data_IF_167626400473
#
_entry.id   IF_167626400473
#
_cell.length_a   1.000
_cell.length_b   1.000
_cell.length_c   1.000
_cell.angle_alpha   90.00
_cell.angle_beta   90.00
_cell.angle_gamma   90.00
#
_symmetry.space_group_name_H-M   'P 1'
#
loop_
_entity.id
_entity.type
_entity.pdbx_description
1 polymer ?
#
# COMPACT_ATOMS: atom_id res chain seq x y z
N UNK A 1 -4.20 23.99 -6.10
CA UNK A 1 -2.79 22.89 -5.57
C UNK A 1 -2.59 23.25 -3.84
N UNK A 2 -2.64 21.75 -3.18
CA UNK A 2 -2.73 22.09 -2.51
C UNK A 2 -2.34 23.10 -1.18
N UNK A 3 -0.72 22.87 -1.38
CA UNK A 3 0.03 23.70 -0.78
C UNK A 3 0.32 25.40 -1.26
N UNK A 4 -0.23 25.77 -2.27
CA UNK A 4 -0.61 27.13 -3.04
C UNK A 4 -1.97 27.78 -2.72
N UNK A 5 -2.68 27.12 -2.21
CA UNK A 5 -4.52 27.60 -2.03
C UNK A 5 -4.94 26.61 -0.88
N UNK A 6 -4.38 27.25 0.17
CA UNK A 6 -3.87 26.42 1.60
C UNK A 6 -5.59 26.55 2.44
N UNK A 7 -6.38 27.75 2.15
CA UNK A 7 -7.38 28.27 2.29
C UNK A 7 -8.68 27.63 2.33
N UNK A 8 -8.69 27.16 0.40
CA UNK A 8 -9.53 26.10 -0.29
C UNK A 8 -9.52 24.68 0.52
N UNK A 9 -8.55 24.21 1.23
CA UNK A 9 -8.15 23.32 2.15
C UNK A 9 -8.58 23.22 3.38
N UNK A 10 -9.01 24.55 4.00
CA UNK A 10 -9.10 24.56 5.19
C UNK A 10 -10.34 23.60 6.30
N UNK A 11 -10.43 22.86 7.13
CA UNK A 11 -10.81 21.62 7.74
C UNK A 11 -11.16 20.75 6.71
N UNK A 12 -10.79 20.41 5.56
CA UNK A 12 -11.55 19.43 4.70
C UNK A 12 -10.52 18.25 4.70
N UNK A 13 -10.62 16.79 4.67
CA UNK A 13 -9.82 15.68 4.99
C UNK A 13 -10.20 14.94 4.08
N UNK A 14 -8.90 14.47 3.23
CA UNK A 14 -9.08 13.29 1.81
C UNK A 14 -8.50 12.43 1.60
N UNK A 15 -9.19 11.16 1.49
CA UNK A 15 -8.60 9.45 1.19
C UNK A 15 -7.74 10.17 0.05
N UNK A 16 -6.58 9.80 0.24
CA UNK A 16 -5.23 9.56 -1.04
C UNK A 16 -5.28 8.29 -1.11
N UNK A 17 -5.74 7.50 -1.38
CA UNK A 17 -5.91 6.14 -2.17
C UNK A 17 -5.38 5.74 -3.65
N UNK A 18 -4.44 4.81 -4.23
CA UNK A 18 -4.07 4.77 -5.34
C UNK A 18 -5.49 4.23 -6.19
N UNK A 19 -5.22 4.69 -7.43
CA UNK A 19 -6.79 4.31 -8.21
C UNK A 19 -6.95 2.83 -8.73
N UNK A 20 -6.26 1.51 -7.86
CA UNK A 20 -6.38 0.47 -8.16
C UNK A 20 -6.07 -0.18 -6.89
N UNK A 21 -6.69 -0.95 -6.09
CA UNK A 21 -6.58 -2.09 -4.95
C UNK A 21 -5.47 -2.91 -5.87
N UNK A 22 -4.66 -3.30 -5.05
CA UNK A 22 -3.46 -4.08 -5.16
C UNK A 22 -3.48 -5.55 -4.08
N UNK A 23 -3.08 -7.26 -4.84
CA UNK A 23 -3.55 -8.02 -3.54
C UNK A 23 -1.84 -8.53 -3.94
N UNK A 24 -2.05 -9.85 -3.47
CA UNK A 24 -0.14 -10.28 -3.67
C UNK A 24 -0.51 -11.13 -4.64
N UNK A 25 -1.14 -11.35 -5.52
CA UNK A 25 -1.57 -11.97 -7.00
C UNK A 25 -0.61 -10.93 -7.86
N UNK A 26 -1.37 -9.83 -7.84
CA UNK A 26 -0.73 -9.16 -8.53
C UNK A 26 0.92 -8.03 -8.79
N UNK A 27 1.06 -7.99 -6.92
CA UNK A 27 2.10 -7.95 -6.86
C UNK A 27 3.46 -8.78 -7.50
N UNK A 28 2.91 -10.30 -6.95
CA UNK A 28 4.19 -11.00 -7.64
C UNK A 28 4.09 -11.75 -8.78
N UNK A 29 3.03 -11.72 -9.86
CA UNK A 29 3.03 -11.37 -10.99
C UNK A 29 3.98 -10.02 -11.84
N UNK A 30 3.56 -9.32 -11.24
CA UNK A 30 4.37 -8.17 -11.40
C UNK A 30 6.41 -7.91 -11.40
N UNK A 31 6.31 -9.10 -10.80
CA UNK A 31 7.88 -9.52 -10.88
C UNK A 31 8.07 -10.69 -10.92
N UNK A 32 7.47 -11.31 -11.71
CA UNK A 32 7.49 -12.45 -12.53
C UNK A 32 7.62 -14.17 -11.56
N UNK A 33 6.99 -13.71 -10.53
CA UNK A 33 6.84 -15.02 -9.35
C UNK A 33 5.05 -15.33 -9.36
N UNK A 34 5.29 -16.21 -7.83
CA UNK A 34 3.68 -16.53 -8.39
C UNK A 34 3.41 -16.20 -6.33
N UNK A 35 2.06 -16.03 -6.47
CA UNK A 35 1.61 -15.48 -5.19
C UNK A 35 1.36 -16.77 -4.03
N UNK A 36 1.82 -16.54 -3.24
CA UNK A 36 1.72 -18.52 -2.02
C UNK A 36 1.49 -17.51 -0.24
N UNK A 37 0.07 -17.16 -0.70
CA UNK A 37 -0.41 -16.66 0.96
C UNK A 37 -0.32 -17.77 1.94
N UNK A 38 0.74 -17.24 3.00
CA UNK A 38 0.95 -17.81 4.20
C UNK A 38 0.09 -17.58 4.96
N UNK A 39 -0.12 -18.29 6.92
CA UNK A 39 -0.50 -17.59 7.95
C UNK A 39 0.38 -16.37 8.66
N UNK A 40 -0.70 -15.64 9.17
CA UNK A 40 0.01 -14.68 10.40
C UNK A 40 1.27 -15.13 10.90
N UNK A 41 1.47 -16.33 11.32
CA UNK A 41 2.25 -17.01 12.30
C UNK A 41 3.30 -17.28 11.28
N UNK A 42 3.29 -17.59 10.07
CA UNK A 42 4.33 -17.84 9.32
C UNK A 42 5.14 -16.23 8.58
N UNK A 43 4.01 -15.44 8.08
CA UNK A 43 4.71 -14.13 8.33
C UNK A 43 5.45 -13.91 9.18
N UNK A 44 5.02 -13.17 10.35
CA UNK A 44 6.18 -12.84 11.83
C UNK A 44 7.04 -13.60 11.96
N UNK A 45 7.26 -15.15 11.86
CA UNK A 45 8.86 -15.90 12.06
C UNK A 45 9.34 -15.34 10.65
N UNK A 46 8.95 -15.28 9.48
CA UNK A 46 9.28 -14.84 8.07
C UNK A 46 10.46 -13.73 8.56
N UNK A 47 9.72 -12.55 8.53
CA UNK A 47 9.95 -10.87 8.93
C UNK A 47 11.07 -10.77 10.25
N UNK A 48 10.68 -11.27 11.45
CA UNK A 48 11.57 -11.72 12.42
C UNK A 48 13.27 -12.29 11.56
N UNK A 49 13.16 -13.40 11.18
CA UNK A 49 14.21 -13.80 10.76
C UNK A 49 14.98 -13.28 9.91
N UNK A 50 14.10 -11.98 8.48
CA UNK A 50 14.87 -11.51 7.69
C UNK A 50 16.46 -10.86 8.72
N UNK A 51 16.03 -10.27 9.72
CA UNK A 51 16.86 -9.78 10.54
C UNK A 51 16.68 -7.99 10.41
N UNK A 52 16.22 -7.42 9.14
CA UNK A 52 15.85 -6.12 8.89
C UNK A 52 14.97 -5.01 9.73
N UNK A 53 14.38 -6.00 10.35
CA UNK A 53 12.91 -5.29 11.38
C UNK A 53 13.35 -5.39 13.13
N UNK A 54 13.06 -4.49 13.15
CA UNK A 54 13.84 -4.15 14.89
C UNK A 54 12.15 -4.69 15.81
N UNK A 55 12.14 -5.07 16.90
CA UNK A 55 11.40 -6.49 17.54
C UNK A 55 9.98 -5.40 17.86
N UNK A 56 9.65 -4.26 17.94
CA UNK A 56 8.46 -3.77 17.63
C UNK A 56 7.76 -3.89 16.11
N UNK A 57 8.11 -3.44 14.73
CA UNK A 57 8.42 -3.56 14.09
C UNK A 57 7.69 -4.86 13.39
N UNK A 58 7.99 -6.10 13.68
CA UNK A 58 7.42 -7.43 13.62
C UNK A 58 5.79 -7.36 13.67
N UNK A 59 5.50 -7.04 14.95
CA UNK A 59 4.24 -7.07 14.77
C UNK A 59 3.45 -5.90 14.84
N UNK A 60 4.14 -4.86 14.23
CA UNK A 60 3.33 -3.78 13.79
C UNK A 60 2.96 -4.59 12.02
N UNK A 61 3.81 -4.97 11.30
CA UNK A 61 3.91 -5.38 9.99
C UNK A 61 2.69 -6.93 10.26
N UNK A 62 2.82 -7.45 10.74
CA UNK A 62 1.57 -8.11 11.05
C UNK A 62 0.54 -7.88 11.20
N UNK A 63 0.22 -7.45 12.22
CA UNK A 63 -0.99 -5.86 12.45
C UNK A 63 -1.55 -5.91 11.05
N UNK A 64 -0.47 -4.75 9.76
CA UNK A 64 -1.17 -4.50 9.15
C UNK A 64 -1.49 -5.41 7.84
N UNK A 65 -1.19 -6.84 8.04
CA UNK A 65 -1.49 -8.16 7.41
C UNK A 65 -2.59 -8.77 7.58
N UNK A 66 -3.08 -8.91 9.15
CA UNK A 66 -4.24 -8.88 9.75
C UNK A 66 -5.13 -8.13 9.07
N UNK A 67 -4.93 -6.60 9.24
CA UNK A 67 -5.84 -5.48 8.43
C UNK A 67 -6.51 -5.86 6.94
N UNK A 68 -5.58 -6.23 6.40
CA UNK A 68 -5.48 -6.21 4.79
C UNK A 68 -6.21 -7.68 4.50
N UNK A 69 -6.02 -8.48 5.60
CA UNK A 69 -6.56 -9.82 5.28
C UNK A 69 -8.05 -10.03 5.71
N UNK A 70 -8.41 -9.07 6.60
CA UNK A 70 -9.59 -8.54 6.87
C UNK A 70 -10.39 -7.47 5.79
N UNK A 71 -9.59 -7.48 4.90
CA UNK A 71 -10.69 -6.25 4.13
C UNK A 71 -10.57 -4.82 3.93
N UNK A 72 -9.66 -4.50 5.52
CA UNK A 72 -10.05 -3.22 5.63
C UNK A 72 -9.06 -2.23 4.18
N UNK A 73 -8.26 -3.01 3.54
CA UNK A 73 -7.76 -2.00 1.98
C UNK A 73 -8.00 -3.16 1.12
N UNK A 74 -9.16 -3.42 0.80
CA UNK A 74 -10.14 -4.12 -0.31
C UNK A 74 -10.06 -3.30 -1.33
N UNK A 75 -10.06 -1.59 -1.41
CA UNK A 75 -10.12 -0.47 -2.45
C UNK A 75 -11.15 -0.03 -2.03
N UNK A 76 -12.41 0.01 -1.15
CA UNK A 76 -13.60 0.18 -1.09
C UNK A 76 -13.46 2.01 -0.90
N UNK A 77 -12.10 2.55 -0.73
CA UNK A 77 -12.27 3.96 -0.38
C UNK A 77 -11.63 4.14 -1.60
N UNK A 78 -11.69 3.75 -2.74
CA UNK A 78 -11.18 4.22 -4.43
C UNK A 78 -11.95 5.25 -4.69
N UNK A 79 -13.05 4.88 -4.39
CA UNK A 79 -14.35 5.71 -5.47
C UNK A 79 -14.27 7.16 -4.86
N UNK A 80 -14.12 7.45 -3.74
CA UNK A 80 -14.45 8.69 -2.72
C UNK A 80 -12.96 9.35 -3.10
N UNK A 81 -11.91 9.09 -3.42
CA UNK A 81 -10.53 9.24 -3.20
C UNK A 81 -9.99 10.71 -3.95
N UNK A 82 -9.72 11.46 -3.42
CA UNK A 82 -9.31 13.14 -4.05
C UNK A 82 -7.86 13.74 -4.86
N UNK A 83 -7.26 12.05 -4.85
CA UNK A 83 -5.76 11.89 -5.29
C UNK A 83 -5.70 12.43 -7.09
N UNK A 84 -6.21 12.00 -7.64
CA UNK A 84 -5.92 12.95 -9.08
C UNK A 84 -6.65 14.02 -8.86
N UNK A 85 -7.85 14.57 -8.52
CA UNK A 85 -8.58 15.93 -8.15
C UNK A 85 -7.32 16.49 -7.57
N UNK A 86 -6.36 16.30 -6.47
CA UNK A 86 -5.51 17.28 -5.89
C UNK A 86 -4.45 17.00 -6.83
N UNK A 87 -3.92 16.59 -6.98
CA UNK A 87 -2.86 16.10 -8.52
C UNK A 87 -3.05 16.96 -9.53
N UNK A 88 -4.00 16.75 -10.41
CA UNK A 88 -4.53 17.88 -11.28
C UNK A 88 -3.70 17.05 -12.60
N UNK A 89 -3.35 16.07 -12.36
CA UNK A 89 -2.92 15.11 -13.29
C UNK A 89 -3.50 13.61 -12.74
N UNK A 90 -2.79 12.42 -13.98
CA UNK A 90 -2.91 11.06 -13.66
C UNK A 90 -2.13 11.11 -12.55
N UNK A 91 -2.56 10.27 -11.42
CA UNK A 91 -1.62 9.25 -10.16
C UNK A 91 -0.78 8.54 -10.94
N UNK A 92 0.63 8.21 -10.45
CA UNK A 92 1.56 7.52 -10.93
C UNK A 92 0.59 5.74 -10.62
N UNK A 93 1.07 4.61 -10.97
CA UNK A 93 0.50 4.12 -11.22
C UNK A 93 0.95 3.04 -10.06
N UNK A 94 1.00 2.52 -8.81
CA UNK A 94 1.46 2.44 -7.85
C UNK A 94 2.50 0.60 -8.08
N UNK A 95 1.58 -0.47 -9.12
CA UNK A 95 2.11 -1.02 -9.86
C UNK A 95 3.84 -0.91 -10.55
N UNK A 96 3.59 0.25 -11.33
CA UNK A 96 4.94 0.53 -11.91
C UNK A 96 6.15 1.02 -11.10
N UNK A 97 5.71 1.46 -10.02
CA UNK A 97 6.59 1.89 -8.46
C UNK A 97 7.48 1.10 -8.03
N UNK A 98 5.95 -0.03 -7.54
CA UNK A 98 6.97 -1.45 -7.06
C UNK A 98 8.05 -2.16 -7.86
N UNK A 99 7.18 -2.36 -9.28
CA UNK A 99 8.47 -2.99 -9.93
C UNK A 99 9.61 -2.26 -10.31
N UNK A 100 9.83 -1.16 -10.18
CA UNK A 100 10.76 -0.28 -10.25
C UNK A 100 12.06 -0.56 -8.95
N UNK A 101 11.12 -0.60 -8.27
CA UNK A 101 11.76 -0.52 -6.76
C UNK A 101 12.29 -2.12 -6.47
N UNK A 102 11.48 -3.11 -7.43
CA UNK A 102 11.87 -4.61 -7.13
C UNK A 102 13.04 -5.15 -7.92
N UNK A 103 13.48 -4.19 -8.81
CA UNK A 103 14.42 -4.48 -10.09
C UNK A 103 15.11 -3.71 -9.58
N UNK A 104 15.52 -2.72 -8.36
CA UNK A 104 16.82 -1.81 -7.81
C UNK A 104 17.72 -2.51 -6.61
N UNK A 105 17.05 -4.14 -6.75
CA UNK A 105 17.75 -4.77 -5.41
C UNK A 105 18.66 -6.08 -5.95
#
# INVERSE_FOLDING_TARGET
>A
RVAAEPERHAGRVYELVGERALGGAELAEAVGGSYEPGSLGAAREAIGAGGGALPYQVSMLVGTYSAIAGGFLDGTGIQDNALRTLLGREPRPALDVYRAAAAAR
#
